data_IF_927996550441
#
_entry.id   IF_927996550441
#
_cell.length_a   1.000
_cell.length_b   1.000
_cell.length_c   1.000
_cell.angle_alpha   90.00
_cell.angle_beta   90.00
_cell.angle_gamma   90.00
#
_symmetry.space_group_name_H-M   'P 1'
#
loop_
_entity.id
_entity.type
_entity.pdbx_description
1 polymer ?
#
# COMPACT_ATOMS: atom_id res chain seq x y z
N UNK A 1 -16.99 13.28 -30.56
CA UNK A 1 -15.96 12.61 -28.89
C UNK A 1 -16.78 12.32 -27.90
N UNK A 2 -18.20 12.13 -27.92
CA UNK A 2 -18.87 12.00 -26.60
C UNK A 2 -19.99 11.00 -27.05
N UNK A 3 -19.66 9.67 -27.06
CA UNK A 3 -20.65 8.63 -26.49
C UNK A 3 -19.49 7.68 -25.47
N UNK A 4 -18.84 8.42 -24.73
CA UNK A 4 -18.20 7.30 -24.03
C UNK A 4 -18.79 6.36 -22.93
N UNK A 5 -18.26 5.24 -22.62
CA UNK A 5 -18.25 3.85 -21.98
C UNK A 5 -18.50 4.15 -20.64
N UNK A 6 -20.25 4.39 -19.76
CA UNK A 6 -20.41 5.52 -18.91
C UNK A 6 -20.16 3.93 -17.86
N UNK A 7 -20.16 2.62 -17.99
CA UNK A 7 -20.02 1.83 -17.37
C UNK A 7 -18.26 1.57 -16.90
N UNK A 8 -17.30 1.64 -17.93
CA UNK A 8 -16.18 1.91 -17.89
C UNK A 8 -15.85 3.25 -17.01
N UNK A 9 -16.47 4.28 -17.11
CA UNK A 9 -15.82 5.53 -16.35
C UNK A 9 -16.54 5.25 -15.01
N UNK A 10 -17.01 4.46 -14.54
CA UNK A 10 -18.04 4.46 -13.03
C UNK A 10 -16.62 3.02 -12.35
N UNK A 11 -16.78 2.05 -13.48
CA UNK A 11 -15.34 1.42 -12.71
C UNK A 11 -14.23 2.44 -12.76
N UNK A 12 -13.93 2.95 -13.17
CA UNK A 12 -12.53 3.98 -13.37
C UNK A 12 -12.42 4.22 -11.96
N UNK A 13 -13.47 5.13 -11.46
CA UNK A 13 -13.88 6.33 -10.92
C UNK A 13 -14.00 5.18 -9.39
N UNK A 14 -14.37 4.01 -9.19
CA UNK A 14 -13.93 3.32 -7.67
C UNK A 14 -12.83 2.58 -8.06
N UNK A 15 -12.09 2.21 -9.18
CA UNK A 15 -10.19 1.85 -8.83
C UNK A 15 -9.81 3.60 -8.42
N UNK A 16 -9.75 4.36 -8.96
CA UNK A 16 -9.59 5.69 -8.75
C UNK A 16 -9.16 6.30 -7.10
N UNK A 17 -10.81 5.91 -6.18
CA UNK A 17 -11.10 5.92 -4.88
C UNK A 17 -10.50 5.25 -4.29
N UNK A 18 -10.18 3.85 -4.35
CA UNK A 18 -9.42 2.86 -3.59
C UNK A 18 -8.07 2.70 -3.71
N UNK A 19 -7.71 3.70 -4.87
CA UNK A 19 -6.33 3.85 -5.29
C UNK A 19 -5.53 4.25 -4.63
N UNK A 20 -6.71 5.63 -4.06
CA UNK A 20 -6.48 7.15 -4.25
C UNK A 20 -6.19 6.52 -1.67
N UNK A 21 -6.82 5.61 -1.10
CA UNK A 21 -7.15 5.25 -0.03
C UNK A 21 -6.08 4.51 0.22
N UNK A 22 -5.55 3.49 -0.22
CA UNK A 22 -4.29 2.71 -0.57
C UNK A 22 -2.92 3.57 -0.24
N UNK A 23 -3.30 4.55 -0.87
CA UNK A 23 -1.72 5.46 -1.21
C UNK A 23 -1.95 6.37 -0.05
N UNK A 24 -2.95 6.92 0.68
CA UNK A 24 -2.89 7.64 1.80
C UNK A 24 -1.97 6.79 3.33
N UNK A 25 -2.77 5.57 3.08
CA UNK A 25 -2.46 4.55 4.08
C UNK A 25 -0.71 4.47 4.36
N UNK A 26 -0.54 4.37 2.94
CA UNK A 26 1.08 3.97 2.91
C UNK A 26 1.59 5.37 2.96
N UNK A 27 1.63 6.60 1.81
CA UNK A 27 2.52 7.61 2.34
C UNK A 27 2.07 8.77 2.84
N UNK A 28 1.29 8.05 3.94
CA UNK A 28 0.86 9.28 5.21
C UNK A 28 0.90 10.36 4.79
N UNK A 29 -0.25 11.13 3.94
CA UNK A 29 -0.55 12.68 3.97
C UNK A 29 -1.33 13.42 4.99
N UNK A 30 -1.54 12.37 5.86
CA UNK A 30 -1.97 12.97 6.62
C UNK A 30 -1.84 13.50 8.43
N UNK A 31 -0.24 13.01 7.77
CA UNK A 31 0.72 13.11 8.89
C UNK A 31 1.91 14.00 8.66
N UNK A 32 1.58 14.86 7.01
CA UNK A 32 2.68 15.78 6.45
C UNK A 32 3.41 14.72 5.75
N UNK A 33 3.37 13.28 5.41
CA UNK A 33 4.21 12.50 4.74
C UNK A 33 5.22 11.73 5.81
N UNK A 34 5.57 12.08 6.81
CA UNK A 34 6.04 11.87 7.79
C UNK A 34 6.79 10.16 7.71
N UNK A 35 5.75 9.15 7.19
CA UNK A 35 5.82 8.36 7.35
C UNK A 35 5.72 7.42 6.35
N UNK A 36 6.55 8.07 4.91
CA UNK A 36 6.37 7.13 3.96
C UNK A 36 7.46 6.26 2.92
N UNK A 37 8.52 6.41 3.53
CA UNK A 37 9.50 5.68 3.83
C UNK A 37 9.32 4.22 4.29
N UNK A 38 9.48 4.51 5.62
CA UNK A 38 8.92 3.46 6.69
C UNK A 38 7.13 2.78 6.37
N UNK A 39 6.49 3.40 5.75
CA UNK A 39 5.14 2.87 5.47
C UNK A 39 5.27 2.06 4.23
N UNK A 40 6.13 2.43 3.21
CA UNK A 40 6.45 1.64 2.20
C UNK A 40 7.50 -0.01 2.70
N UNK A 41 8.06 0.44 3.10
CA UNK A 41 8.69 -0.76 4.50
C UNK A 41 7.93 -1.83 5.10
N UNK A 42 6.95 -0.85 5.86
CA UNK A 42 5.85 -1.92 6.37
C UNK A 42 5.29 -2.53 5.89
N UNK A 43 4.57 -2.45 4.60
CA UNK A 43 3.82 -3.36 3.02
C UNK A 43 4.96 -4.32 3.01
N UNK A 44 6.01 -4.03 2.67
CA UNK A 44 7.28 -5.54 1.94
C UNK A 44 7.43 -6.00 3.97
N UNK A 45 7.19 -6.03 4.78
CA UNK A 45 6.99 -6.18 5.93
C UNK A 45 5.88 -7.37 6.43
N UNK A 46 4.47 -6.31 6.05
CA UNK A 46 3.37 -7.31 6.17
C UNK A 46 3.88 -8.65 5.13
N UNK A 47 3.88 -8.38 3.83
CA UNK A 47 4.28 -9.52 2.68
C UNK A 47 5.50 -10.46 3.47
N UNK A 48 6.06 -10.25 4.20
CA UNK A 48 7.57 -10.60 4.71
C UNK A 48 8.51 -10.83 3.87
N UNK A 49 8.44 -9.91 3.06
CA UNK A 49 9.71 -10.01 2.07
C UNK A 49 11.00 -8.87 3.30
N UNK A 50 10.76 -8.08 4.40
CA UNK A 50 11.37 -7.25 5.18
C UNK A 50 11.35 -7.75 6.54
N UNK A 51 12.53 -7.70 7.50
CA UNK A 51 11.99 -8.38 8.42
C UNK A 51 11.44 -7.14 9.74
N UNK A 52 11.39 -6.05 8.63
CA UNK A 52 11.05 -4.67 9.78
C UNK A 52 11.97 -3.45 8.99
N UNK A 53 11.40 -2.48 9.51
CA UNK A 53 10.73 -0.68 8.63
C UNK A 53 12.07 0.11 8.75
N UNK A 54 13.02 -0.14 8.81
CA UNK A 54 14.28 0.52 9.49
C UNK A 54 14.77 1.46 8.16
N UNK A 55 14.61 2.61 8.55
CA UNK A 55 15.13 3.56 7.41
C UNK A 55 16.63 3.95 7.50
N UNK A 56 16.97 4.95 6.72
CA UNK A 56 18.67 5.50 7.07
C UNK A 56 18.58 6.45 8.15
N UNK A 57 17.50 7.06 8.12
CA UNK A 57 17.71 8.22 9.70
C UNK A 57 17.11 7.14 10.54
N UNK A 58 17.01 7.04 11.92
CA UNK A 58 16.93 6.50 12.43
C UNK A 58 15.63 7.02 13.26
N UNK A 59 15.22 8.15 12.97
CA UNK A 59 14.11 9.25 13.82
C UNK A 59 12.93 8.70 12.55
N UNK A 60 13.12 8.40 11.30
CA UNK A 60 12.24 7.92 10.31
C UNK A 60 11.63 6.72 10.10
N UNK A 61 10.32 6.87 11.23
CA UNK A 61 9.24 5.99 11.29
C UNK A 61 7.82 5.84 11.13
N UNK A 62 6.70 5.13 11.29
CA UNK A 62 5.64 5.26 10.97
C UNK A 62 4.94 6.24 11.96
N UNK A 63 3.91 6.98 11.38
CA UNK A 63 2.93 7.64 12.32
C UNK A 63 1.91 6.69 13.18
N UNK A 64 1.66 7.39 13.65
CA UNK A 64 0.23 6.24 14.83
C UNK A 64 -0.69 6.21 14.14
N UNK A 65 -0.71 4.59 14.50
CA UNK A 65 -2.12 3.83 13.77
C UNK A 65 -1.84 3.43 12.23
N UNK A 66 -0.84 4.07 11.34
CA UNK A 66 -0.18 4.12 10.05
C UNK A 66 0.16 2.52 9.51
N UNK A 67 0.31 1.70 10.68
CA UNK A 67 0.84 0.33 10.58
C UNK A 67 -0.85 -0.22 10.15
N UNK A 68 -1.51 -0.19 10.77
CA UNK A 68 -2.95 -1.05 10.92
C UNK A 68 -3.68 -0.40 9.51
N UNK A 69 -3.84 0.92 8.97
CA UNK A 69 -4.08 1.36 8.36
C UNK A 69 -3.59 0.75 6.95
N UNK A 70 -2.62 0.59 6.92
CA UNK A 70 -1.79 -0.03 5.95
C UNK A 70 -2.29 -1.58 5.57
N UNK A 71 -2.64 -2.47 6.87
CA UNK A 71 -3.28 -3.71 6.93
C UNK A 71 -4.60 -3.05 6.00
N UNK A 72 -4.92 -2.27 7.17
CA UNK A 72 -6.33 -2.13 6.45
C UNK A 72 -6.54 -2.22 4.98
N UNK A 73 -6.33 -1.33 4.96
CA UNK A 73 -6.50 -0.91 2.71
C UNK A 73 -6.13 -2.09 2.17
N UNK A 74 -4.47 -3.17 2.28
CA UNK A 74 -4.34 -4.50 1.75
C UNK A 74 -5.78 -5.30 2.11
N UNK A 75 -6.38 -5.27 2.88
CA UNK A 75 -7.32 -6.13 2.75
C UNK A 75 -8.66 -6.02 2.66
N UNK A 76 -8.93 -4.59 2.51
CA UNK A 76 -9.81 -3.87 1.47
C UNK A 76 -9.69 -3.92 0.47
N UNK A 77 -8.33 -3.58 -0.04
CA UNK A 77 -8.42 -3.62 -2.11
C UNK A 77 -7.21 -5.15 -2.47
N UNK A 78 -7.90 -6.27 -2.16
CA UNK A 78 -7.13 -7.27 -2.88
C UNK A 78 -6.50 -7.50 -4.18
N UNK A 79 -7.18 -6.58 -4.97
CA UNK A 79 -6.61 -6.25 -6.88
C UNK A 79 -5.52 -5.21 -6.77
N UNK A 80 -5.94 -4.38 -5.21
CA UNK A 80 -4.55 -3.20 -5.52
C UNK A 80 -2.91 -3.74 -5.23
N UNK A 81 -3.09 -5.22 -4.99
CA UNK A 81 -1.81 -5.76 -4.02
C UNK A 81 -1.64 -7.15 -4.45
N UNK A 82 -0.40 -7.49 -5.42
CA UNK A 82 0.26 -8.69 -5.22
C UNK A 82 0.00 -9.98 -4.46
N UNK A 83 -0.11 -9.73 -3.50
CA UNK A 83 0.01 -10.81 -1.75
C UNK A 83 0.19 -12.24 -1.99
N UNK A 84 -0.72 -12.38 -3.11
CA UNK A 84 -0.59 -14.09 -3.29
C UNK A 84 0.26 -14.52 -4.58
N UNK A 85 0.58 -13.39 -5.27
CA UNK A 85 1.81 -13.37 -6.13
C UNK A 85 3.16 -13.32 -5.36
N UNK A 86 3.02 -12.57 -4.87
CA UNK A 86 4.37 -12.21 -3.33
C UNK A 86 4.33 -13.54 -2.84
N UNK A 87 3.13 -14.08 -1.66
CA UNK A 87 3.36 -15.65 -1.39
C UNK A 87 3.94 -16.85 -1.63
N UNK A 88 3.48 -17.06 -3.03
CA UNK A 88 4.21 -17.60 -3.86
C UNK A 88 5.02 -18.08 -4.44
N UNK A 89 6.53 -16.93 -4.15
CA UNK A 89 7.34 -16.65 -5.00
C UNK A 89 8.76 -16.65 -3.89
N UNK A 90 8.24 -15.72 -2.95
CA UNK A 90 9.00 -14.93 -1.78
C UNK A 90 10.14 -15.90 -0.98
N UNK A 91 9.75 -17.32 -0.95
CA UNK A 91 10.68 -18.70 -0.20
C UNK A 91 11.41 -18.86 -1.25
N UNK A 92 11.80 -18.74 -2.42
CA UNK A 92 12.45 -18.56 -3.46
C UNK A 92 13.32 -17.62 -3.55
N UNK A 93 13.02 -16.27 -3.75
CA UNK A 93 13.96 -15.15 -4.02
C UNK A 93 14.80 -14.92 -2.58
N UNK A 94 14.35 -15.35 -1.14
CA UNK A 94 15.04 -14.76 0.07
C UNK A 94 15.99 -15.78 0.27
N UNK A 95 16.08 -17.06 -0.58
CA UNK A 95 17.23 -17.92 -0.52
C UNK A 95 18.32 -17.21 -0.73
#
# INVERSE_FOLDING_TARGET
AQAGDAAAALELADLAADLTDLNAAVFDPANGFAGVIAGVHEVLRQQGLLEGIWCLDPEETLSPGQAAEIERVRLAYPRLSDDAFIAEHRDEWLR
#
